data_IF_551818408684
#
_entry.id   IF_551818408684
#
_cell.length_a   1.000
_cell.length_b   1.000
_cell.length_c   1.000
_cell.angle_alpha   90.00
_cell.angle_beta   90.00
_cell.angle_gamma   90.00
#
_symmetry.space_group_name_H-M   'P 1'
#
loop_
_entity.id
_entity.type
_entity.pdbx_description
1 polymer ?
#
# COMPACT_ATOMS: atom_id res chain seq x y z
N UNK A 1 108.93 40.40 48.85
CA UNK A 1 107.59 40.84 47.92
C UNK A 1 107.52 40.28 46.63
N UNK A 2 108.29 39.16 46.18
CA UNK A 2 108.40 38.21 44.95
C UNK A 2 107.61 36.97 45.38
N UNK A 3 107.22 36.66 46.70
CA UNK A 3 106.08 36.00 46.65
C UNK A 3 105.00 36.02 47.42
N UNK A 4 105.25 37.46 48.54
CA UNK A 4 104.07 37.69 48.41
C UNK A 4 103.15 38.32 47.69
N UNK A 5 103.41 39.42 47.35
CA UNK A 5 102.13 39.86 45.73
C UNK A 5 101.48 38.90 45.24
N UNK A 6 102.03 37.33 44.76
CA UNK A 6 101.61 36.52 43.94
C UNK A 6 100.22 36.07 44.94
N UNK A 7 100.88 35.75 45.86
CA UNK A 7 99.78 35.22 47.18
C UNK A 7 98.67 36.02 47.27
N UNK A 8 98.42 37.23 47.39
CA UNK A 8 97.27 38.00 47.46
C UNK A 8 96.68 37.82 45.89
N UNK A 9 97.29 38.31 45.12
CA UNK A 9 96.79 38.22 43.92
C UNK A 9 95.80 36.85 43.68
N UNK A 10 96.10 35.68 44.02
CA UNK A 10 96.00 33.92 44.19
C UNK A 10 94.35 34.54 45.33
N UNK A 11 94.78 34.81 46.86
CA UNK A 11 93.45 35.14 47.68
C UNK A 11 92.54 36.14 47.22
N UNK A 12 92.65 36.85 46.19
CA UNK A 12 92.07 38.27 45.77
C UNK A 12 90.78 37.40 45.06
N UNK A 13 91.58 36.66 43.66
CA UNK A 13 90.72 35.80 43.06
C UNK A 13 89.39 34.37 43.57
N UNK A 14 90.51 33.90 44.46
CA UNK A 14 89.80 33.03 45.11
C UNK A 14 88.83 33.40 46.00
N UNK A 15 88.97 34.49 46.50
CA UNK A 15 87.53 35.15 47.68
C UNK A 15 86.66 36.24 46.19
N UNK A 16 87.17 36.68 45.18
CA UNK A 16 85.91 36.42 44.40
C UNK A 16 85.25 35.54 43.77
N UNK A 17 85.48 34.40 43.56
CA UNK A 17 85.22 32.93 42.85
C UNK A 17 84.45 32.76 44.30
N UNK A 18 84.79 32.70 45.60
CA UNK A 18 83.77 32.51 46.54
C UNK A 18 82.68 33.63 46.31
N UNK A 19 82.62 34.74 45.99
CA UNK A 19 81.42 35.13 46.20
C UNK A 19 80.66 35.58 44.27
N UNK A 20 81.35 34.35 43.98
CA UNK A 20 80.20 34.64 42.65
C UNK A 20 81.03 35.49 41.54
N UNK A 21 82.22 36.31 42.02
CA UNK A 21 82.43 37.72 41.08
C UNK A 21 83.37 36.42 39.81
N UNK A 22 82.89 36.19 38.50
CA UNK A 22 83.86 35.81 37.63
C UNK A 22 84.47 36.88 36.56
N UNK A 23 84.24 38.59 37.16
CA UNK A 23 84.74 39.01 36.16
C UNK A 23 85.78 39.55 35.90
N UNK A 24 86.94 38.79 37.21
CA UNK A 24 88.11 39.20 37.21
C UNK A 24 89.06 38.67 36.07
N UNK A 25 89.80 39.28 35.16
CA UNK A 25 90.82 38.93 34.69
C UNK A 25 91.76 38.34 35.43
N UNK A 26 92.36 36.89 35.70
CA UNK A 26 93.74 36.48 36.14
C UNK A 26 94.73 36.69 35.25
N UNK A 27 94.40 37.00 34.00
CA UNK A 27 95.28 36.71 32.71
C UNK A 27 96.29 38.23 32.72
N UNK A 28 95.45 39.28 33.95
CA UNK A 28 96.30 40.82 33.83
C UNK A 28 98.01 40.39 34.54
N UNK A 29 98.69 39.61 34.96
CA UNK A 29 99.81 39.06 35.22
C UNK A 29 100.56 37.80 34.31
N UNK A 30 100.58 38.09 33.20
CA UNK A 30 100.90 36.81 32.49
C UNK A 30 102.52 36.28 32.92
N UNK A 31 103.47 37.22 33.48
CA UNK A 31 104.79 36.95 33.87
C UNK A 31 104.43 36.02 35.05
N UNK A 32 103.67 36.01 35.77
CA UNK A 32 103.23 35.50 37.42
C UNK A 32 102.48 33.70 36.73
N UNK A 33 101.74 33.59 35.94
CA UNK A 33 101.34 32.06 35.18
C UNK A 33 102.79 31.58 34.76
N UNK A 34 103.33 31.78 34.26
CA UNK A 34 104.79 31.54 33.81
C UNK A 34 106.01 30.98 34.70
N UNK A 35 105.29 31.75 35.87
CA UNK A 35 106.86 30.78 37.11
C UNK A 35 106.55 29.45 36.89
N UNK A 36 107.81 28.92 37.19
CA UNK A 36 107.75 26.98 37.15
C UNK A 36 108.14 26.64 39.27
N UNK A 37 107.85 27.88 39.47
CA UNK A 37 107.37 27.38 40.85
C UNK A 37 106.01 27.08 41.89
N UNK A 38 106.02 26.49 42.64
CA UNK A 38 104.65 25.73 43.87
C UNK A 38 103.74 27.14 43.44
N UNK A 39 104.17 28.66 43.87
CA UNK A 39 103.14 29.67 43.44
C UNK A 39 102.68 29.35 42.01
N UNK A 40 103.56 29.42 41.08
CA UNK A 40 103.16 29.63 39.33
C UNK A 40 102.35 28.39 39.35
N UNK A 41 102.43 27.08 39.42
CA UNK A 41 101.55 26.03 39.98
C UNK A 41 99.94 26.07 40.37
N UNK A 42 99.90 26.91 41.57
CA UNK A 42 98.71 27.33 42.11
C UNK A 42 97.65 28.44 41.75
N UNK A 43 98.63 29.03 40.80
CA UNK A 43 97.47 30.62 40.50
C UNK A 43 97.39 29.52 38.38
N UNK A 44 97.82 28.64 38.23
CA UNK A 44 97.82 27.79 36.78
C UNK A 44 96.16 27.27 37.51
N UNK A 45 96.48 26.54 38.31
CA UNK A 45 95.14 25.79 38.99
C UNK A 45 93.94 26.39 39.15
N UNK A 46 93.91 27.59 40.09
CA UNK A 46 92.97 28.67 40.08
C UNK A 46 92.44 29.08 39.13
N UNK A 47 93.28 29.28 37.95
CA UNK A 47 92.50 30.08 36.83
C UNK A 47 92.13 28.95 35.91
N UNK A 48 92.16 27.65 35.96
CA UNK A 48 91.66 26.31 35.40
C UNK A 48 90.26 26.23 35.88
N UNK A 49 90.24 26.13 37.60
CA UNK A 49 89.23 26.00 38.44
C UNK A 49 87.85 27.08 37.79
N UNK A 50 88.53 28.81 37.59
CA UNK A 50 87.31 29.62 36.98
C UNK A 50 87.06 29.34 36.14
N UNK A 51 87.75 29.07 34.47
CA UNK A 51 87.30 28.19 33.56
C UNK A 51 86.79 27.29 33.25
N UNK A 52 86.64 26.40 34.63
CA UNK A 52 86.00 25.12 34.53
C UNK A 52 84.60 25.54 34.88
N UNK A 53 84.74 26.52 36.03
CA UNK A 53 83.26 27.13 36.88
C UNK A 53 82.32 27.95 35.34
N UNK A 54 83.42 28.94 34.89
CA UNK A 54 82.55 29.63 34.09
C UNK A 54 81.88 28.90 32.83
N UNK A 55 82.41 27.74 32.15
CA UNK A 55 82.10 27.22 31.36
C UNK A 55 80.83 26.34 31.72
N UNK A 56 81.03 25.29 33.13
CA UNK A 56 79.83 25.10 34.04
C UNK A 56 78.65 26.08 33.71
N UNK A 57 78.75 27.13 34.26
CA UNK A 57 77.50 28.41 34.30
C UNK A 57 76.98 28.85 32.60
N UNK A 58 77.83 28.43 31.74
CA UNK A 58 77.72 29.29 31.20
C UNK A 58 76.95 27.97 30.40
N UNK A 59 76.83 26.72 30.09
CA UNK A 59 75.86 25.52 30.11
C UNK A 59 75.14 25.29 30.56
N UNK A 60 74.52 25.13 32.28
CA UNK A 60 73.59 25.70 32.85
C UNK A 60 72.67 26.91 32.49
N UNK A 61 73.11 27.99 31.72
CA UNK A 61 72.58 29.25 31.26
C UNK A 61 71.88 28.63 30.09
N UNK A 62 72.48 27.76 29.38
CA UNK A 62 72.00 27.41 27.78
C UNK A 62 70.89 26.61 28.40
N UNK A 63 71.09 25.47 29.09
CA UNK A 63 70.25 24.24 29.77
C UNK A 63 68.97 24.98 30.33
N UNK A 64 69.05 25.93 31.02
CA UNK A 64 68.09 26.89 31.78
C UNK A 64 67.12 27.46 30.08
N UNK A 65 67.50 28.20 29.16
CA UNK A 65 67.02 29.07 28.50
C UNK A 65 66.02 27.94 27.38
N UNK A 66 67.43 26.77 27.15
CA UNK A 66 65.97 25.74 26.68
C UNK A 66 65.09 24.99 27.59
N UNK A 67 64.88 24.87 28.88
CA UNK A 67 64.04 24.47 29.36
C UNK A 67 63.00 25.41 29.59
N UNK A 68 63.63 26.46 29.57
CA UNK A 68 62.52 27.78 29.49
C UNK A 68 61.35 27.50 28.34
N UNK A 69 62.28 27.15 27.10
CA UNK A 69 61.46 27.29 25.78
C UNK A 69 60.23 26.23 25.97
N UNK A 70 61.20 24.75 25.98
CA UNK A 70 59.93 23.68 25.96
C UNK A 70 58.93 23.59 27.22
N UNK A 71 59.51 24.48 28.55
CA UNK A 71 58.36 24.83 29.48
C UNK A 71 57.29 25.16 28.57
N UNK A 72 57.20 26.42 27.88
CA UNK A 72 56.37 27.47 27.20
C UNK A 72 55.96 26.51 26.32
N UNK A 73 56.39 25.74 25.28
CA UNK A 73 55.94 24.73 24.30
C UNK A 73 55.01 24.01 25.05
N UNK A 74 55.05 23.20 25.79
CA UNK A 74 54.38 22.28 26.60
C UNK A 74 52.72 22.97 26.75
N UNK A 75 53.03 23.64 27.97
CA UNK A 75 52.00 24.94 28.27
C UNK A 75 51.38 25.39 27.06
N UNK A 76 51.66 25.57 25.85
CA UNK A 76 50.98 25.92 24.76
C UNK A 76 50.05 24.79 24.08
N UNK A 77 50.86 23.55 24.16
CA UNK A 77 50.70 22.41 23.70
C UNK A 77 49.50 21.88 25.02
N UNK A 78 49.28 21.91 25.92
CA UNK A 78 48.16 21.45 26.80
C UNK A 78 47.21 22.63 26.74
N UNK A 79 47.16 23.70 26.49
CA UNK A 79 46.36 24.54 26.01
C UNK A 79 45.42 24.51 24.78
N UNK A 80 46.15 24.08 23.75
CA UNK A 80 45.33 23.90 22.53
C UNK A 80 44.86 22.21 22.88
N UNK A 81 45.53 21.41 23.62
CA UNK A 81 44.74 20.22 24.02
C UNK A 81 43.50 20.40 25.05
N UNK A 82 43.41 21.42 25.82
CA UNK A 82 41.94 21.33 26.67
C UNK A 82 41.16 22.11 25.90
N UNK A 83 41.43 23.10 25.01
CA UNK A 83 40.41 23.34 24.17
C UNK A 83 39.97 22.41 22.95
N UNK A 84 40.69 22.02 22.54
CA UNK A 84 40.19 20.33 21.44
C UNK A 84 39.50 19.55 22.07
N UNK A 85 39.57 19.06 23.81
CA UNK A 85 38.80 18.33 24.77
C UNK A 85 37.71 19.19 24.65
N UNK A 86 37.40 20.03 24.71
CA UNK A 86 36.29 21.47 25.28
C UNK A 86 35.00 21.38 24.03
N UNK A 87 35.79 21.09 22.76
CA UNK A 87 35.36 20.70 21.37
C UNK A 87 34.70 19.74 21.48
N UNK A 88 35.27 18.14 21.50
CA UNK A 88 34.88 17.14 22.04
C UNK A 88 33.87 16.83 22.75
N UNK A 89 33.65 17.55 23.51
CA UNK A 89 32.78 17.52 25.07
C UNK A 89 31.43 18.35 24.20
N UNK A 90 31.33 18.73 23.47
CA UNK A 90 30.22 19.75 22.76
C UNK A 90 29.87 18.99 21.38
N UNK A 91 30.56 18.19 20.63
CA UNK A 91 30.37 17.04 19.95
C UNK A 91 29.33 16.28 20.27
N UNK A 92 29.90 15.59 21.43
CA UNK A 92 29.55 14.59 22.01
C UNK A 92 28.02 14.79 23.28
N UNK A 93 27.96 15.99 22.80
CA UNK A 93 26.19 16.66 24.02
C UNK A 93 25.47 16.30 22.95
N UNK A 94 26.05 17.07 21.35
CA UNK A 94 24.90 16.77 19.81
C UNK A 94 24.72 15.22 19.95
N UNK A 95 25.51 14.15 19.61
CA UNK A 95 25.34 12.87 19.74
C UNK A 95 24.42 12.71 21.03
N UNK A 96 24.32 12.58 21.86
CA UNK A 96 23.60 12.39 23.14
C UNK A 96 22.15 12.73 22.82
N UNK A 97 22.11 13.84 22.73
CA UNK A 97 20.51 14.83 21.75
C UNK A 97 19.91 14.39 20.96
N UNK A 98 20.76 13.57 19.69
CA UNK A 98 20.48 12.96 18.62
C UNK A 98 20.29 11.53 19.05
N UNK A 99 20.86 11.07 19.71
CA UNK A 99 20.51 9.76 20.39
C UNK A 99 19.13 9.28 20.87
N UNK A 100 19.14 10.52 21.97
CA UNK A 100 17.58 10.49 22.51
C UNK A 100 16.32 11.20 21.57
N UNK A 101 16.48 11.78 20.95
CA UNK A 101 15.66 12.10 19.42
C UNK A 101 15.43 10.84 18.36
N UNK A 102 16.41 10.23 18.26
CA UNK A 102 16.12 9.03 17.52
C UNK A 102 15.32 7.73 18.03
N UNK A 103 15.61 7.95 19.70
CA UNK A 103 15.03 6.88 20.63
C UNK A 103 13.18 7.51 20.18
N UNK A 104 12.83 8.72 20.06
CA UNK A 104 11.77 9.02 20.47
C UNK A 104 11.07 8.85 19.06
N UNK A 105 11.73 8.89 17.81
CA UNK A 105 11.51 8.71 16.66
C UNK A 105 11.19 7.11 16.36
N UNK A 106 11.96 5.85 16.73
CA UNK A 106 12.16 4.91 16.77
C UNK A 106 10.84 4.30 17.58
N UNK A 107 10.14 5.08 18.55
CA UNK A 107 8.95 4.45 19.01
C UNK A 107 7.84 4.79 18.28
N UNK A 108 7.97 6.23 18.34
CA UNK A 108 6.46 6.57 17.16
C UNK A 108 6.78 5.90 16.01
N UNK A 109 7.64 5.08 15.03
CA UNK A 109 7.89 4.15 14.25
C UNK A 109 7.50 3.03 14.43
N UNK A 110 7.61 2.51 16.10
CA UNK A 110 6.96 1.21 16.59
C UNK A 110 5.41 1.56 16.61
N UNK A 111 4.97 2.50 17.01
CA UNK A 111 3.60 2.50 17.11
C UNK A 111 2.61 2.47 15.78
N UNK A 112 3.69 3.35 14.56
CA UNK A 112 3.28 3.38 13.10
C UNK A 112 2.93 1.48 12.87
N UNK A 113 4.05 1.22 13.21
CA UNK A 113 4.00 -0.56 12.61
C UNK A 113 3.02 -0.89 13.32
N UNK A 114 2.39 -0.90 14.53
CA UNK A 114 1.66 -1.68 15.39
C UNK A 114 0.22 -1.42 14.36
N UNK A 115 -0.02 0.14 14.29
CA UNK A 115 -1.29 0.46 13.05
C UNK A 115 -1.19 0.18 12.30
N UNK A 116 -0.10 0.09 11.55
CA UNK A 116 0.00 -0.60 10.18
C UNK A 116 -0.46 -2.40 10.38
N UNK A 117 0.10 -2.79 11.37
CA UNK A 117 0.10 -4.64 11.18
C UNK A 117 -1.84 -4.55 11.53
N UNK A 118 -2.61 -3.69 12.21
CA UNK A 118 -4.15 -3.50 12.19
C UNK A 118 -4.95 -3.48 11.59
N UNK A 119 -3.93 -2.76 10.63
CA UNK A 119 -4.94 -1.83 9.00
C UNK A 119 -4.90 -3.14 7.83
N UNK A 120 -3.70 -4.02 7.91
CA UNK A 120 -3.48 -5.28 7.47
C UNK A 120 -4.62 -6.40 7.61
N UNK A 121 -4.78 -6.94 8.71
CA UNK A 121 -5.51 -7.77 9.49
C UNK A 121 -6.93 -7.32 9.03
N UNK A 122 -7.37 -5.85 9.55
CA UNK A 122 -9.24 -5.74 9.04
C UNK A 122 -8.56 -5.78 6.88
N UNK A 123 -7.70 -5.50 6.55
CA UNK A 123 -7.42 -5.82 5.16
C UNK A 123 -7.56 -7.45 4.16
N UNK A 124 -7.62 -8.31 5.40
CA UNK A 124 -7.29 -9.29 5.47
C UNK A 124 -8.69 -9.99 5.40
N UNK A 125 -9.37 -9.61 6.38
CA UNK A 125 -10.40 -10.04 6.60
C UNK A 125 -11.88 -9.42 5.89
N UNK A 126 -11.44 -8.16 5.07
CA UNK A 126 -12.29 -7.53 4.30
C UNK A 126 -12.13 -8.36 2.97
N UNK A 127 -10.92 -8.93 2.43
CA UNK A 127 -10.47 -9.83 1.38
C UNK A 127 -11.47 -10.98 1.54
N UNK A 128 -11.72 -11.73 2.27
CA UNK A 128 -11.81 -13.17 2.68
C UNK A 128 -13.61 -13.03 2.22
N UNK A 129 -14.01 -11.87 3.08
CA UNK A 129 -15.72 -11.36 2.69
C UNK A 129 -15.84 -11.06 1.20
N UNK A 130 -14.86 -10.41 0.66
CA UNK A 130 -14.95 -10.25 -1.12
C UNK A 130 -15.41 -11.58 -1.24
N UNK A 131 -14.36 -12.28 -0.88
CA UNK A 131 -14.15 -13.78 -1.61
C UNK A 131 -15.41 -14.61 -1.52
N UNK A 132 -16.25 -14.81 -0.07
CA UNK A 132 -17.23 -15.20 0.03
C UNK A 132 -18.36 -14.51 -0.78
N UNK A 133 -18.66 -12.83 -0.99
CA UNK A 133 -19.38 -12.55 -2.08
C UNK A 133 -19.46 -13.02 -3.55
N UNK A 134 -18.56 -13.08 -3.66
CA UNK A 134 -17.76 -13.41 -5.22
C UNK A 134 -18.25 -15.02 -5.49
N UNK A 135 -18.25 -15.41 -5.11
CA UNK A 135 -18.54 -17.34 -4.76
C UNK A 135 -20.17 -17.49 -4.45
N UNK A 136 -20.85 -16.37 -3.35
CA UNK A 136 -22.63 -16.23 -3.45
C UNK A 136 -22.96 -15.40 -4.34
N UNK A 137 -22.10 -14.85 -5.64
CA UNK A 137 -22.56 -14.16 -6.89
C UNK A 137 -22.29 -14.77 -7.54
N UNK A 138 -21.17 -15.85 -7.83
CA UNK A 138 -21.36 -17.00 -8.66
C UNK A 138 -22.54 -18.13 -8.23
N UNK A 139 -22.80 -18.95 -7.36
CA UNK A 139 -24.07 -19.68 -7.18
C UNK A 139 -25.06 -18.82 -7.60
N UNK A 140 -25.15 -17.64 -7.33
CA UNK A 140 -26.09 -17.20 -7.83
C UNK A 140 -27.21 -17.17 -9.52
N UNK A 141 -25.72 -16.40 -9.87
CA UNK A 141 -25.60 -16.61 -11.45
C UNK A 141 -25.82 -17.94 -12.00
N UNK A 142 -24.92 -18.82 -11.32
CA UNK A 142 -25.16 -20.46 -12.29
C UNK A 142 -26.89 -20.66 -12.11
N UNK A 143 -28.01 -20.36 -10.34
CA UNK A 143 -29.07 -20.55 -10.37
C UNK A 143 -29.76 -19.57 -11.96
N UNK A 144 -29.39 -18.31 -12.17
CA UNK A 144 -30.06 -17.64 -12.98
C UNK A 144 -30.25 -18.38 -14.09
N UNK A 145 -28.88 -18.74 -14.43
CA UNK A 145 -28.77 -19.26 -16.29
C UNK A 145 -29.40 -20.82 -16.12
N UNK A 146 -29.60 -21.22 -14.92
CA UNK A 146 -30.38 -22.38 -15.44
C UNK A 146 -32.33 -22.34 -15.23
N UNK A 147 -32.80 -21.47 -14.57
CA UNK A 147 -33.94 -20.94 -14.60
C UNK A 147 -34.03 -20.45 -15.99
N UNK A 148 -32.88 -19.78 -16.62
CA UNK A 148 -33.25 -19.19 -18.55
C UNK A 148 -33.22 -20.41 -18.90
N UNK A 149 -32.69 -21.39 -18.94
CA UNK A 149 -32.95 -22.70 -19.83
C UNK A 149 -34.30 -23.23 -19.52
N UNK A 150 -34.77 -23.28 -18.56
CA UNK A 150 -35.73 -23.42 -17.26
C UNK A 150 -36.76 -23.07 -18.51
N UNK A 151 -36.78 -21.78 -18.73
CA UNK A 151 -37.41 -20.94 -19.21
C UNK A 151 -37.52 -20.74 -20.66
N UNK A 152 -36.67 -20.89 -21.49
CA UNK A 152 -36.46 -21.45 -23.19
C UNK A 152 -37.07 -22.87 -23.32
N UNK A 153 -37.06 -23.33 -22.41
CA UNK A 153 -37.80 -24.54 -22.59
C UNK A 153 -39.27 -24.81 -22.66
N UNK A 154 -40.12 -23.84 -21.59
CA UNK A 154 -41.07 -23.46 -21.35
C UNK A 154 -41.78 -22.79 -22.92
N UNK A 155 -41.01 -21.80 -22.94
CA UNK A 155 -41.23 -20.85 -24.90
C UNK A 155 -41.54 -22.01 -25.62
N UNK A 156 -40.41 -22.80 -25.96
CA UNK A 156 -40.46 -23.61 -26.87
C UNK A 156 -41.85 -24.41 -27.23
N UNK A 157 -42.62 -24.92 -25.64
CA UNK A 157 -43.74 -25.96 -25.34
C UNK A 157 -44.48 -25.03 -25.72
N UNK A 158 -44.35 -23.94 -25.51
CA UNK A 158 -45.78 -23.09 -25.43
C UNK A 158 -46.04 -22.57 -27.39
N UNK A 159 -44.57 -22.29 -27.80
CA UNK A 159 -45.33 -22.27 -29.31
C UNK A 159 -45.71 -23.67 -30.01
N UNK A 160 -45.12 -24.70 -29.42
CA UNK A 160 -45.73 -25.91 -30.00
C UNK A 160 -47.01 -25.98 -29.55
N UNK A 161 -47.74 -25.61 -28.74
CA UNK A 161 -48.98 -25.48 -28.16
C UNK A 161 -49.85 -24.31 -29.05
N UNK A 162 -49.63 -23.62 -29.25
CA UNK A 162 -49.97 -22.25 -29.91
C UNK A 162 -50.12 -22.51 -31.74
N UNK A 163 -49.12 -23.60 -32.04
CA UNK A 163 -49.37 -24.43 -32.98
C UNK A 163 -50.63 -25.05 -33.58
N UNK A 164 -50.63 -25.94 -32.15
CA UNK A 164 -51.30 -27.23 -32.69
C UNK A 164 -53.38 -26.61 -32.49
N UNK A 165 -53.26 -25.36 -31.70
CA UNK A 165 -54.15 -24.74 -31.23
C UNK A 165 -54.33 -24.32 -32.89
N UNK A 166 -53.90 -23.89 -33.07
CA UNK A 166 -53.88 -22.65 -34.87
C UNK A 166 -54.24 -23.78 -35.75
N UNK A 167 -53.98 -25.26 -35.78
CA UNK A 167 -53.78 -26.24 -36.52
C UNK A 167 -55.57 -26.38 -36.37
N UNK A 168 -56.29 -26.54 -34.77
CA UNK A 168 -57.95 -27.06 -34.49
C UNK A 168 -58.34 -26.38 -34.63
N UNK A 169 -57.83 -25.01 -34.53
CA UNK A 169 -59.32 -23.59 -35.09
C UNK A 169 -59.39 -23.89 -36.52
N UNK A 170 -58.56 -23.79 -37.39
CA UNK A 170 -58.38 -23.96 -38.81
C UNK A 170 -59.52 -25.10 -39.38
N UNK A 171 -59.01 -26.28 -38.85
CA UNK A 171 -59.88 -27.69 -39.08
C UNK A 171 -61.15 -27.17 -38.62
N UNK A 172 -61.71 -26.46 -37.33
CA UNK A 172 -63.35 -26.22 -36.88
C UNK A 172 -63.40 -25.13 -37.85
N UNK A 173 -62.60 -24.36 -38.74
CA UNK A 173 -62.86 -23.37 -39.41
C UNK A 173 -63.74 -24.04 -40.81
N UNK A 174 -62.49 -25.06 -41.52
CA UNK A 174 -63.63 -26.08 -42.40
C UNK A 174 -64.25 -26.66 -42.19
N UNK A 175 -64.63 -27.30 -40.98
CA UNK A 175 -65.72 -28.03 -40.65
C UNK A 175 -67.30 -27.22 -40.96
N UNK A 176 -67.13 -25.61 -40.26
CA UNK A 176 -68.33 -25.19 -40.57
C UNK A 176 -68.61 -24.53 -41.17
N UNK A 177 -67.80 -24.58 -42.74
CA UNK A 177 -68.07 -24.24 -43.78
C UNK A 177 -68.69 -25.22 -44.59
N UNK A 178 -68.20 -26.53 -44.67
CA UNK A 178 -68.82 -27.66 -44.83
C UNK A 178 -70.32 -28.04 -44.22
N UNK A 179 -70.61 -27.33 -43.17
CA UNK A 179 -71.82 -27.24 -42.26
C UNK A 179 -72.78 -26.32 -42.93
N UNK A 180 -72.48 -25.45 -42.97
CA UNK A 180 -72.96 -24.04 -44.11
C UNK A 180 -73.37 -24.53 -45.82
N UNK A 181 -72.44 -25.06 -46.36
CA UNK A 181 -72.89 -25.51 -47.79
C UNK A 181 -73.81 -26.66 -47.54
N UNK A 182 -74.24 -27.13 -46.37
CA UNK A 182 -75.15 -28.48 -46.26
C UNK A 182 -76.69 -27.57 -45.54
N UNK A 183 -76.73 -27.00 -44.58
CA UNK A 183 -77.65 -26.11 -44.06
C UNK A 183 -78.13 -25.06 -45.61
N UNK A 184 -77.00 -24.77 -46.20
CA UNK A 184 -77.64 -23.87 -47.65
C UNK A 184 -78.70 -24.72 -48.52
N UNK A 185 -77.93 -26.23 -48.82
CA UNK A 185 -79.04 -26.95 -49.49
C UNK A 185 -80.09 -27.71 -48.87
N UNK A 186 -79.93 -27.50 -47.55
CA UNK A 186 -81.42 -28.09 -46.67
C UNK A 186 -82.80 -26.73 -46.64
N UNK A 187 -81.88 -25.51 -47.38
CA UNK A 187 -82.77 -24.25 -46.99
C UNK A 187 -83.13 -24.42 -48.52
N UNK A 188 -82.87 -24.65 -49.41
CA UNK A 188 -82.42 -24.68 -50.74
C UNK A 188 -83.97 -25.96 -50.96
N UNK A 189 -83.90 -27.56 -50.58
CA UNK A 189 -85.06 -28.58 -50.60
C UNK A 189 -86.10 -27.69 -49.30
N UNK A 190 -86.04 -27.14 -48.69
CA UNK A 190 -87.41 -26.52 -47.61
C UNK A 190 -88.29 -25.59 -48.75
N UNK A 191 -87.62 -24.57 -49.48
CA UNK A 191 -88.17 -23.67 -50.37
C UNK A 191 -88.66 -24.44 -51.70
N UNK A 192 -88.05 -25.21 -52.30
CA UNK A 192 -88.70 -26.22 -53.42
C UNK A 192 -89.78 -26.86 -52.68
N UNK A 193 -89.92 -27.70 -51.28
CA UNK A 193 -90.73 -28.56 -50.69
C UNK A 193 -92.00 -27.54 -50.33
N UNK A 194 -91.99 -26.08 -50.04
CA UNK A 194 -92.78 -25.08 -49.67
C UNK A 194 -93.67 -25.06 -51.34
N UNK A 195 -92.87 -24.75 -52.37
CA UNK A 195 -93.55 -24.47 -53.65
C UNK A 195 -93.89 -25.88 -54.19
N UNK A 196 -93.83 -27.18 -54.16
CA UNK A 196 -94.22 -28.79 -54.52
C UNK A 196 -95.57 -28.44 -53.62
N UNK A 197 -95.82 -28.18 -52.38
CA UNK A 197 -96.65 -28.16 -51.02
C UNK A 197 -97.48 -27.35 -51.39
N UNK A 198 -97.62 -25.89 -52.08
CA UNK A 198 -98.04 -24.88 -53.01
C UNK A 198 -99.19 -25.54 -53.55
N UNK A 199 -98.31 -25.63 -54.63
CA UNK A 199 -98.94 -26.27 -56.14
C UNK A 199 -99.87 -27.53 -55.82
N UNK A 200 -99.74 -28.34 -54.60
CA UNK A 200 -100.03 -29.66 -54.40
C UNK A 200 -101.72 -28.72 -53.54
N UNK A 201 -101.55 -28.05 -52.58
CA UNK A 201 -103.05 -27.45 -51.91
C UNK A 201 -103.90 -26.63 -53.41
N UNK A 202 -102.97 -26.09 -54.62
CA UNK A 202 -103.92 -25.53 -55.50
C UNK A 202 -104.68 -26.35 -55.93
N UNK A 203 -104.05 -27.72 -56.25
CA UNK A 203 -104.52 -28.65 -57.09
C UNK A 203 -105.47 -29.45 -55.98
N UNK A 204 -105.17 -29.60 -54.90
CA UNK A 204 -106.45 -30.14 -53.94
C UNK A 204 -107.26 -29.46 -54.20
N UNK A 205 -107.43 -27.83 -53.49
CA UNK A 205 -108.48 -26.86 -54.14
C UNK A 205 -109.38 -26.80 -55.17
N UNK A 206 -108.54 -27.43 -56.60
CA UNK A 206 -109.27 -27.94 -57.59
C UNK A 206 -109.50 -28.68 -58.16
N UNK A 207 -109.64 -29.95 -57.06
CA UNK A 207 -110.71 -30.93 -57.14
C UNK A 207 -111.66 -30.96 -56.47
N UNK A 208 -112.09 -30.06 -55.64
CA UNK A 208 -112.90 -29.56 -54.72
C UNK A 208 -113.61 -30.18 -53.47
N UNK A 209 -114.35 -31.39 -52.97
CA UNK A 209 -115.06 -32.38 -51.94
C UNK A 209 -113.90 -33.09 -51.32
N UNK A 210 -113.72 -33.94 -52.91
CA UNK A 210 -113.06 -35.18 -53.28
C UNK A 210 -111.29 -34.62 -52.70
N UNK A 211 -110.69 -33.40 -52.74
CA UNK A 211 -109.36 -32.75 -52.72
C UNK A 211 -109.36 -32.41 -51.08
N UNK A 212 -109.91 -32.61 -50.33
CA UNK A 212 -109.97 -31.98 -49.07
C UNK A 212 -108.56 -32.19 -48.51
N UNK A 213 -109.13 -33.78 -47.96
CA UNK A 213 -108.11 -34.88 -47.57
C UNK A 213 -106.64 -34.15 -47.79
N UNK A 214 -106.37 -34.15 -49.54
CA UNK A 214 -105.13 -33.42 -49.92
C UNK A 214 -104.44 -31.90 -49.38
N UNK A 215 -105.86 -31.39 -49.16
CA UNK A 215 -105.33 -29.66 -49.20
C UNK A 215 -104.79 -30.27 -47.47
N UNK A 216 -105.08 -30.57 -46.67
CA UNK A 216 -104.57 -30.67 -45.15
C UNK A 216 -103.37 -31.03 -45.27
N UNK A 217 -103.12 -32.04 -46.02
CA UNK A 217 -101.60 -32.71 -45.78
C UNK A 217 -100.54 -32.13 -46.61
N UNK A 218 -101.26 -31.53 -47.90
CA UNK A 218 -100.17 -30.56 -48.48
C UNK A 218 -100.19 -29.43 -48.02
N UNK A 219 -101.32 -28.63 -46.93
CA UNK A 219 -100.56 -27.11 -45.89
C UNK A 219 -99.87 -27.80 -44.95
N UNK A 220 -99.65 -28.87 -44.31
CA UNK A 220 -99.42 -29.38 -43.31
C UNK A 220 -97.74 -29.80 -44.37
N UNK A 221 -97.41 -30.11 -44.88
CA UNK A 221 -95.97 -29.76 -46.00
C UNK A 221 -95.61 -28.84 -46.03
N UNK A 222 -96.40 -27.85 -46.73
CA UNK A 222 -96.18 -26.60 -46.26
C UNK A 222 -95.19 -25.72 -45.01
N UNK A 223 -96.30 -26.27 -43.83
CA UNK A 223 -95.60 -25.58 -42.76
C UNK A 223 -94.81 -25.98 -41.83
N UNK A 224 -94.17 -27.61 -42.50
CA UNK A 224 -92.63 -28.23 -42.71
C UNK A 224 -91.83 -27.73 -42.99
N UNK A 225 -92.10 -27.36 -44.06
CA UNK A 225 -91.44 -26.56 -45.13
C UNK A 225 -90.43 -25.34 -44.63
N UNK A 226 -91.48 -24.46 -44.13
CA UNK A 226 -91.23 -23.02 -43.59
C UNK A 226 -90.21 -23.28 -42.72
N UNK A 227 -91.25 -24.23 -41.54
CA UNK A 227 -90.62 -24.33 -39.89
C UNK A 227 -89.06 -24.82 -40.72
N UNK A 228 -88.62 -25.46 -41.53
CA UNK A 228 -87.11 -26.14 -41.59
C UNK A 228 -86.53 -25.06 -42.78
N UNK A 229 -87.21 -24.16 -42.96
CA UNK A 229 -86.39 -22.86 -43.83
C UNK A 229 -85.96 -22.17 -42.82
N UNK A 230 -86.40 -21.61 -41.65
CA UNK A 230 -86.48 -21.29 -40.36
C UNK A 230 -85.38 -21.88 -39.51
N UNK A 231 -85.24 -22.75 -39.44
CA UNK A 231 -84.49 -23.54 -38.81
C UNK A 231 -82.76 -23.66 -39.48
N UNK A 232 -82.95 -23.56 -40.27
CA UNK A 232 -82.28 -23.46 -41.43
C UNK A 232 -81.23 -22.08 -41.18
N UNK A 233 -82.44 -21.24 -41.26
CA UNK A 233 -81.58 -19.83 -41.14
C UNK A 233 -81.06 -19.58 -39.47
N UNK A 234 -81.78 -20.11 -38.92
CA UNK A 234 -80.47 -19.90 -37.67
C UNK A 234 -79.49 -20.75 -37.04
N UNK A 235 -79.60 -21.68 -38.04
CA UNK A 235 -77.86 -22.60 -38.22
C UNK A 235 -77.17 -21.82 -38.86
N UNK A 236 -77.41 -21.09 -39.98
CA UNK A 236 -76.53 -20.65 -40.43
C UNK A 236 -76.15 -19.44 -39.66
N UNK A 237 -76.87 -18.51 -39.31
CA UNK A 237 -76.25 -17.58 -38.24
C UNK A 237 -75.39 -18.13 -37.29
N UNK A 238 -75.71 -18.95 -36.60
CA UNK A 238 -74.63 -19.61 -35.36
C UNK A 238 -73.37 -20.08 -36.34
N UNK A 239 -73.63 -20.59 -37.47
CA UNK A 239 -72.48 -20.84 -38.11
C UNK A 239 -71.28 -19.99 -38.59
N UNK A 240 -72.08 -18.26 -39.00
CA UNK A 240 -71.52 -17.74 -39.66
C UNK A 240 -70.73 -16.65 -37.97
N UNK A 241 -71.50 -16.88 -37.02
CA UNK A 241 -70.94 -16.72 -35.91
C UNK A 241 -69.67 -17.66 -35.43
N UNK A 242 -69.71 -18.72 -35.71
CA UNK A 242 -68.83 -19.56 -35.42
C UNK A 242 -67.45 -19.34 -36.63
N UNK A 243 -67.72 -18.70 -37.76
CA UNK A 243 -66.85 -18.91 -38.47
C UNK A 243 -65.83 -17.62 -37.85
N UNK A 244 -66.68 -16.33 -37.84
CA UNK A 244 -65.99 -15.11 -37.35
C UNK A 244 -65.25 -15.83 -36.03
N UNK A 245 -65.73 -16.16 -34.90
CA UNK A 245 -64.98 -16.52 -34.21
C UNK A 245 -63.64 -17.14 -34.29
N UNK A 246 -63.97 -18.38 -34.81
CA UNK A 246 -62.30 -18.97 -35.43
C UNK A 246 -61.16 -18.31 -36.30
N UNK A 247 -61.48 -17.17 -36.78
CA UNK A 247 -61.02 -16.11 -37.60
C UNK A 247 -60.45 -15.11 -36.80
N UNK A 248 -61.40 -14.71 -35.64
CA UNK A 248 -60.53 -13.80 -34.61
C UNK A 248 -59.70 -14.93 -33.76
N UNK A 249 -59.67 -16.25 -33.52
CA UNK A 249 -59.14 -17.20 -32.77
C UNK A 249 -57.63 -17.35 -33.15
N UNK A 250 -57.31 -17.22 -34.96
CA UNK A 250 -56.35 -17.35 -35.47
C UNK A 250 -55.50 -16.11 -35.68
N UNK A 251 -56.35 -15.04 -35.58
CA UNK A 251 -55.18 -13.72 -35.37
C UNK A 251 -54.81 -13.58 -34.05
N UNK A 252 -55.87 -13.61 -33.14
CA UNK A 252 -55.17 -14.02 -31.40
C UNK A 252 -53.90 -14.63 -31.77
N UNK A 253 -54.04 -16.09 -32.63
CA UNK A 253 -52.98 -17.03 -32.00
C UNK A 253 -51.93 -16.26 -32.58
N UNK A 254 -51.90 -15.66 -34.03
CA UNK A 254 -50.36 -14.65 -34.61
C UNK A 254 -50.00 -14.02 -33.91
N UNK A 255 -51.03 -13.18 -33.14
CA UNK A 255 -50.28 -11.84 -31.90
C UNK A 255 -49.23 -12.88 -30.72
N UNK A 256 -50.13 -13.74 -30.59
CA UNK A 256 -49.60 -14.63 -29.08
C UNK A 256 -48.09 -15.01 -30.00
N UNK A 257 -48.16 -15.79 -30.87
CA UNK A 257 -46.87 -16.29 -31.62
C UNK A 257 -45.56 -15.07 -32.35
N UNK A 258 -46.07 -14.02 -32.12
CA UNK A 258 -44.81 -12.91 -32.45
C UNK A 258 -44.75 -12.25 -30.80
N UNK A 259 -45.46 -12.30 -30.03
CA UNK A 259 -45.32 -11.93 -28.39
C UNK A 259 -44.25 -13.39 -27.87
N UNK A 260 -44.18 -14.57 -28.26
CA UNK A 260 -43.60 -15.59 -28.15
C UNK A 260 -42.08 -15.53 -28.66
N UNK A 261 -42.13 -15.13 -29.51
CA UNK A 261 -40.95 -14.99 -30.18
C UNK A 261 -39.95 -13.79 -29.67
N UNK A 262 -40.34 -12.62 -29.36
CA UNK A 262 -40.26 -11.75 -29.17
C UNK A 262 -39.35 -12.02 -26.91
N UNK A 263 -40.07 -12.68 -26.55
CA UNK A 263 -40.10 -13.31 -25.38
C UNK A 263 -38.48 -14.24 -25.57
N UNK A 264 -38.53 -14.81 -25.75
CA UNK A 264 -37.40 -15.95 -26.88
C UNK A 264 -36.35 -15.33 -26.84
N UNK A 265 -36.49 -14.01 -27.82
CA UNK A 265 -35.33 -13.07 -27.79
C UNK A 265 -34.68 -12.65 -26.73
N UNK A 266 -35.64 -11.97 -26.01
CA UNK A 266 -35.39 -11.73 -24.68
C UNK A 266 -34.56 -12.18 -23.89
N UNK A 267 -34.94 -13.47 -23.66
CA UNK A 267 -34.36 -14.24 -22.95
C UNK A 267 -32.60 -14.84 -23.05
N UNK A 268 -32.84 -15.13 -24.53
CA UNK A 268 -31.60 -14.96 -25.57
C UNK A 268 -30.77 -14.07 -24.96
N UNK A 269 -31.34 -12.74 -24.94
CA UNK A 269 -29.93 -11.31 -24.66
C UNK A 269 -30.14 -11.48 -23.31
N UNK A 270 -30.85 -11.97 -22.46
CA UNK A 270 -30.57 -12.01 -20.42
C UNK A 270 -29.55 -13.20 -20.31
N UNK A 271 -29.67 -14.16 -20.97
CA UNK A 271 -28.66 -15.24 -21.00
C UNK A 271 -27.18 -14.74 -21.47
N UNK A 272 -26.87 -13.88 -22.53
CA UNK A 272 -25.46 -13.54 -22.50
C UNK A 272 -25.07 -12.33 -22.04
N UNK A 273 -26.00 -11.24 -21.44
CA UNK A 273 -26.09 -10.81 -20.04
C UNK A 273 -25.50 -11.38 -18.56
N UNK A 274 -25.84 -12.40 -18.51
CA UNK A 274 -25.57 -13.59 -17.24
C UNK A 274 -24.38 -13.64 -17.30
N UNK A 275 -23.80 -14.17 -18.59
CA UNK A 275 -22.43 -14.69 -19.34
C UNK A 275 -21.68 -13.70 -18.88
N UNK A 276 -21.92 -12.51 -19.57
CA UNK A 276 -21.12 -11.33 -18.92
C UNK A 276 -20.72 -11.16 -17.29
N UNK A 277 -21.72 -11.44 -16.70
CA UNK A 277 -21.67 -11.37 -15.13
C UNK A 277 -20.78 -12.54 -14.67
N UNK A 278 -20.96 -13.70 -15.30
CA UNK A 278 -19.98 -14.57 -14.68
C UNK A 278 -18.90 -14.51 -14.96
N UNK A 279 -18.24 -13.87 -15.86
CA UNK A 279 -17.09 -13.88 -16.36
C UNK A 279 -16.84 -12.41 -15.48
N UNK A 280 -17.50 -11.55 -14.91
CA UNK A 280 -17.23 -10.56 -14.63
C UNK A 280 -16.65 -11.06 -13.02
N UNK A 281 -17.79 -11.94 -12.39
CA UNK A 281 -17.18 -12.59 -11.13
C UNK A 281 -16.02 -13.37 -11.06
N UNK A 282 -15.75 -14.20 -12.29
CA UNK A 282 -14.33 -14.87 -12.07
C UNK A 282 -13.08 -14.07 -12.10
N UNK A 283 -12.94 -12.61 -12.94
CA UNK A 283 -12.20 -11.64 -12.78
C UNK A 283 -12.44 -11.30 -11.47
N UNK A 284 -12.89 -11.18 -10.54
CA UNK A 284 -13.19 -10.61 -9.55
C UNK A 284 -12.28 -11.71 -8.28
N UNK A 285 -12.67 -12.90 -8.65
CA UNK A 285 -11.85 -14.21 -7.66
C UNK A 285 -10.58 -14.26 -8.07
N UNK A 286 -10.37 -14.12 -8.99
CA UNK A 286 -8.71 -13.48 -9.63
C UNK A 286 -7.88 -12.67 -8.93
N UNK A 287 -9.03 -11.64 -8.26
CA UNK A 287 -8.70 -10.46 -8.33
C UNK A 287 -8.32 -10.77 -6.67
N UNK A 288 -9.28 -10.96 -5.71
CA UNK A 288 -9.17 -11.42 -4.80
C UNK A 288 -8.00 -12.03 -4.23
N UNK A 289 -7.85 -13.52 -4.75
CA UNK A 289 -6.31 -13.93 -4.83
C UNK A 289 -5.31 -13.41 -4.94
N UNK A 290 -5.31 -12.43 -5.80
CA UNK A 290 -3.65 -11.53 -5.79
C UNK A 290 -3.63 -10.27 -4.75
N UNK A 291 -5.36 -10.01 -4.60
CA UNK A 291 -5.08 -8.82 -3.29
C UNK A 291 -4.61 -9.67 -1.50
N UNK A 292 -5.52 -10.65 -1.80
CA UNK A 292 -4.61 -12.10 -0.46
C UNK A 292 -3.50 -12.30 -0.72
N UNK A 293 -2.44 -12.37 -1.65
CA UNK A 293 -0.86 -12.54 -2.18
C UNK A 293 -0.43 -10.92 -1.31
N UNK A 294 -1.30 -10.31 -1.89
CA UNK A 294 -0.23 -8.64 -1.58
C UNK A 294 -0.28 -8.46 -0.17
N UNK A 295 -1.42 -9.13 0.62
CA UNK A 295 -1.42 -8.55 1.45
C UNK A 295 -0.38 -9.30 2.58
N UNK A 296 -0.61 -10.78 2.61
CA UNK A 296 0.67 -11.51 2.96
C UNK A 296 1.87 -11.25 3.03
N UNK A 297 2.38 -10.57 1.90
CA UNK A 297 3.68 -9.83 1.28
C UNK A 297 3.55 -8.79 2.55
N UNK A 298 2.74 -7.90 2.73
CA UNK A 298 2.57 -6.77 3.24
C UNK A 298 2.84 -7.08 4.78
N UNK A 299 2.41 -8.33 5.32
CA UNK A 299 3.00 -8.30 6.59
C UNK A 299 3.94 -8.81 6.87
N UNK A 300 4.43 -9.74 5.38
CA UNK A 300 6.30 -9.95 5.54
C UNK A 300 7.32 -8.70 5.65
N UNK A 301 6.66 -7.87 5.35
CA UNK A 301 7.15 -6.48 4.98
C UNK A 301 6.99 -5.49 5.96
N UNK A 302 6.14 -5.57 6.52
CA UNK A 302 5.87 -5.36 8.24
C UNK A 302 6.97 -5.56 9.02
N UNK A 303 7.19 -7.19 9.16
CA UNK A 303 7.55 -7.71 9.84
C UNK A 303 9.36 -7.10 10.19
N UNK A 304 9.93 -7.48 8.54
CA UNK A 304 10.65 -6.93 8.13
C UNK A 304 11.19 -5.16 8.75
N UNK A 305 10.41 -4.36 8.94
CA UNK A 305 10.43 -2.92 9.08
C UNK A 305 10.38 -3.23 11.06
N UNK A 306 9.61 -4.16 11.50
CA UNK A 306 9.75 -4.18 13.36
C UNK A 306 11.36 -4.42 13.88
N UNK A 307 11.93 -5.49 12.69
CA UNK A 307 13.30 -5.66 12.98
C UNK A 307 14.55 -4.45 13.07
N UNK A 308 14.27 -3.81 12.05
CA UNK A 308 14.91 -2.54 11.90
C UNK A 308 14.62 -1.36 13.02
N UNK A 309 13.56 -1.45 13.24
CA UNK A 309 13.00 -0.58 14.28
C UNK A 309 13.63 -0.53 15.81
N UNK A 310 13.42 -2.37 16.23
CA UNK A 310 14.16 -2.72 17.19
C UNK A 310 15.82 -2.41 17.13
N UNK A 311 16.54 -2.39 16.38
CA UNK A 311 17.92 -2.39 16.09
C UNK A 311 17.74 -0.86 16.00
N UNK A 312 17.53 -0.11 15.34
CA UNK A 312 17.70 1.31 15.82
C UNK A 312 17.14 1.42 17.04
N UNK A 313 16.37 1.10 17.67
CA UNK A 313 16.85 1.55 19.46
C UNK A 313 17.97 0.81 19.61
N UNK A 314 18.42 -0.07 19.51
CA UNK A 314 19.33 -0.80 20.35
C UNK A 314 20.60 0.40 19.81
N UNK A 315 20.40 0.78 18.85
CA UNK A 315 21.74 1.83 18.06
C UNK A 315 21.66 3.66 18.70
N UNK A 316 20.16 3.65 19.20
CA UNK A 316 19.88 4.95 19.93
C UNK A 316 20.62 4.40 21.35
N UNK A 317 20.37 3.39 22.02
CA UNK A 317 20.92 3.29 23.70
C UNK A 317 22.21 3.04 23.54
N UNK A 318 22.56 2.78 22.46
CA UNK A 318 24.63 2.50 22.45
C UNK A 318 25.02 3.63 21.77
N UNK A 319 24.86 4.57 21.31
CA UNK A 319 25.25 5.54 21.37
C UNK A 319 25.08 6.75 22.44
N UNK A 320 23.94 6.78 23.02
CA UNK A 320 23.64 7.50 24.16
C UNK A 320 24.89 6.73 25.16
N UNK A 321 25.15 5.71 25.78
CA UNK A 321 26.16 5.34 26.36
C UNK A 321 27.50 5.50 26.03
N UNK A 322 27.36 5.41 24.65
CA UNK A 322 29.06 5.42 24.37
C UNK A 322 29.50 7.04 24.15
N UNK A 323 28.71 8.29 23.83
CA UNK A 323 28.49 9.34 24.38
C UNK A 323 29.00 9.86 25.74
N UNK A 324 28.03 9.29 26.89
CA UNK A 324 28.55 9.28 28.22
C UNK A 324 30.09 9.20 28.86
N UNK A 325 30.44 7.78 28.09
CA UNK A 325 32.07 7.38 28.36
C UNK A 325 32.40 8.07 27.84
N UNK A 326 32.53 8.66 26.29
CA UNK A 326 33.44 9.75 25.34
C UNK A 326 33.76 10.90 25.94
N UNK A 327 32.56 11.59 26.51
CA UNK A 327 32.53 12.84 27.46
C UNK A 327 33.48 12.58 28.70
N UNK A 328 33.22 11.65 29.59
CA UNK A 328 33.77 11.25 30.79
C UNK A 328 35.38 11.41 30.60
N UNK A 329 35.81 10.58 29.10
CA UNK A 329 37.13 10.43 28.74
C UNK A 329 37.45 12.17 28.13
N UNK A 330 36.63 12.97 28.06
CA UNK A 330 37.24 14.18 27.76
C UNK A 330 37.61 15.44 28.41
N UNK A 331 36.24 15.04 29.46
CA UNK A 331 36.55 15.71 30.74
C UNK A 331 37.72 15.52 31.57
N UNK A 332 38.03 14.23 31.44
CA UNK A 332 39.41 13.20 32.20
C UNK A 332 40.53 13.97 31.17
N UNK A 333 40.94 13.77 30.06
CA UNK A 333 41.55 14.89 29.35
C UNK A 333 41.40 16.15 29.57
N UNK A 334 40.94 17.20 30.15
CA UNK A 334 40.85 18.57 29.83
C UNK A 334 41.46 18.52 31.75
N UNK A 335 41.37 18.04 32.62
CA UNK A 335 42.30 17.82 33.79
C UNK A 335 43.51 17.49 33.65
N UNK A 336 43.58 16.17 32.83
CA UNK A 336 45.42 16.16 32.60
C UNK A 336 46.31 17.06 31.72
N UNK A 337 45.15 18.14 31.19
CA UNK A 337 45.85 18.88 30.47
C UNK A 337 46.16 20.33 31.38
N UNK A 338 44.80 20.40 32.44
CA UNK A 338 45.31 21.61 33.56
C UNK A 338 46.73 21.27 34.11
N UNK A 339 47.14 20.05 34.82
CA UNK A 339 47.74 19.29 35.38
C UNK A 339 49.13 19.95 34.92
N UNK A 340 49.21 18.90 33.79
CA UNK A 340 50.37 19.49 32.22
C UNK A 340 50.86 20.63 32.09
N UNK A 341 49.82 21.63 31.93
CA UNK A 341 49.92 23.40 31.86
C UNK A 341 50.65 24.03 32.94
N UNK A 342 50.18 23.22 34.60
CA UNK A 342 51.18 23.97 35.71
C UNK A 342 52.25 23.78 36.07
N UNK A 343 52.41 22.28 35.95
CA UNK A 343 53.56 21.19 35.85
C UNK A 343 54.56 22.31 34.41
N UNK A 344 54.25 22.90 33.80
CA UNK A 344 55.30 23.55 33.05
C UNK A 344 55.51 24.97 32.88
N UNK A 345 54.50 25.75 33.68
CA UNK A 345 54.55 26.83 34.88
C UNK A 345 55.79 26.43 35.44
N UNK A 346 55.58 25.76 36.43
CA UNK A 346 56.72 25.58 37.51
C UNK A 346 58.40 24.89 36.88
N UNK A 347 58.21 24.40 36.10
CA UNK A 347 59.60 24.36 34.79
C UNK A 347 60.12 25.78 34.36
N UNK A 348 59.22 26.71 34.04
CA UNK A 348 59.82 27.98 33.50
C UNK A 348 60.01 28.47 34.73
N UNK A 349 58.91 28.53 35.83
CA UNK A 349 59.88 29.47 37.17
C UNK A 349 61.31 28.71 37.36
N UNK A 350 61.47 27.52 37.66
CA UNK A 350 62.80 26.99 37.70
C UNK A 350 64.01 27.19 36.97
N UNK A 351 63.33 27.90 35.55
CA UNK A 351 64.48 27.88 34.23
C UNK A 351 64.95 29.56 34.51
N UNK A 352 63.88 30.28 35.16
CA UNK A 352 64.32 31.56 35.31
C UNK A 352 64.64 31.77 36.52
N UNK A 353 64.49 30.92 37.84
CA UNK A 353 65.33 30.88 38.86
C UNK A 353 67.25 30.34 38.79
N UNK A 354 67.58 29.93 37.90
CA UNK A 354 68.98 29.13 36.86
C UNK A 354 69.24 29.92 36.17
N UNK A 355 68.49 31.02 35.46
CA UNK A 355 69.19 31.83 34.82
C UNK A 355 69.46 33.04 35.71
N UNK A 356 68.50 33.32 36.54
CA UNK A 356 69.04 34.66 37.61
C UNK A 356 70.02 34.45 38.64
N UNK A 357 70.44 33.26 39.16
CA UNK A 357 71.50 33.16 39.86
C UNK A 357 73.09 32.46 39.06
#
# INVERSE_FOLDING_TARGET
>A
RKIVAPIISATDTVEKLGNLDFSGDVSSDKKMLKRKDEVGVMLRSITELKNIIVKVMAEIRAYSESLGEAAEALKNSANESSTAAGQVETAITGIADGASSQAQETQSATENVIVMGKMIEQASTEVEQLGDNAADMHKASENAMSILAELEKINQKTMEAIHIIGEQTQKTNESAAKIKVATDMISEIAEETTLLSLNASIEAARAGEQGRGFAVVANQIQKLAEQSADATTQITEVISELVNDAQESVQTMDEVKEVMNQQSENVSQTEKAFKNVEKGIAESIESVEKITDKTRKLDEARAGVVDVVQSLSAIAEENAASAEETSASASEVGSIMEDVSQNANMLDEIAVKLNEN
#
